data_IF_960341460696
#
_entry.id   IF_960341460696
#
_cell.length_a   1.000
_cell.length_b   1.000
_cell.length_c   1.000
_cell.angle_alpha   90.00
_cell.angle_beta   90.00
_cell.angle_gamma   90.00
#
_symmetry.space_group_name_H-M   'P 1'
#
loop_
_entity.id
_entity.type
_entity.pdbx_description
1 polymer ?
#
# COMPACT_ATOMS: atom_id res chain seq x y z
N UNK A 1 -9.60 -6.11 36.18
CA UNK A 1 -9.18 -4.74 35.58
C UNK A 1 -9.68 -5.08 33.84
N UNK A 2 -9.16 -5.88 33.10
CA UNK A 2 -10.30 -5.94 31.93
C UNK A 2 -11.62 -6.26 31.30
N UNK A 3 -12.61 -6.50 32.61
CA UNK A 3 -13.69 -6.19 32.45
C UNK A 3 -14.11 -5.08 32.59
N UNK A 4 -13.56 -3.85 33.18
CA UNK A 4 -14.41 -2.81 33.38
C UNK A 4 -13.56 -1.81 31.91
N UNK A 5 -12.38 -2.29 31.19
CA UNK A 5 -11.70 -1.61 30.41
C UNK A 5 -12.59 -2.06 29.20
N UNK A 6 -13.21 -3.59 28.82
CA UNK A 6 -14.30 -3.67 27.88
C UNK A 6 -15.60 -3.16 27.88
N UNK A 7 -15.85 -2.90 29.09
CA UNK A 7 -17.43 -2.02 29.47
C UNK A 7 -17.78 -0.69 29.02
N UNK A 8 -16.18 0.04 29.27
CA UNK A 8 -16.18 1.36 28.75
C UNK A 8 -16.05 1.02 27.39
N UNK A 9 -15.46 0.27 27.00
CA UNK A 9 -15.10 0.47 25.28
C UNK A 9 -16.24 0.22 24.89
N UNK A 10 -17.16 -1.30 25.10
CA UNK A 10 -18.63 -1.04 24.42
C UNK A 10 -19.57 -0.57 24.52
N UNK A 11 -19.78 0.83 26.07
CA UNK A 11 -20.44 1.70 25.66
C UNK A 11 -19.74 2.84 25.08
N UNK A 12 -18.65 3.08 24.90
CA UNK A 12 -18.25 4.37 24.20
C UNK A 12 -18.36 4.18 22.74
N UNK A 13 -17.68 3.09 22.06
CA UNK A 13 -17.20 2.71 21.13
C UNK A 13 -18.24 1.50 19.97
N UNK A 14 -18.70 0.66 20.57
CA UNK A 14 -19.74 -0.03 20.28
C UNK A 14 -20.72 -0.07 19.63
N UNK A 15 -21.96 0.78 21.22
CA UNK A 15 -22.93 1.32 21.12
C UNK A 15 -23.38 2.30 20.27
N UNK A 16 -22.29 3.41 19.32
CA UNK A 16 -22.89 4.40 18.36
C UNK A 16 -23.03 3.18 17.36
N UNK A 17 -21.98 2.36 16.82
CA UNK A 17 -21.69 1.60 15.71
C UNK A 17 -23.03 0.89 15.62
N UNK A 18 -23.78 0.25 16.72
CA UNK A 18 -24.50 -0.69 17.03
C UNK A 18 -25.75 0.33 16.64
N UNK A 19 -26.09 1.55 16.85
CA UNK A 19 -27.32 2.13 16.30
C UNK A 19 -26.81 2.77 14.33
N UNK A 20 -25.93 2.01 14.23
CA UNK A 20 -25.97 2.83 12.60
C UNK A 20 -25.62 1.34 11.66
N UNK A 21 -25.47 0.38 12.43
CA UNK A 21 -25.68 -1.01 11.68
C UNK A 21 -26.41 -1.97 12.59
N UNK A 22 -27.28 -2.49 12.62
CA UNK A 22 -27.89 -3.41 13.28
C UNK A 22 -27.36 -4.89 13.21
N UNK A 23 -27.01 -5.36 11.99
CA UNK A 23 -25.72 -6.53 12.03
C UNK A 23 -24.49 -6.70 13.15
N UNK A 24 -23.95 -5.60 13.57
CA UNK A 24 -23.13 -5.56 14.78
C UNK A 24 -23.51 -5.84 16.26
N UNK A 25 -24.95 -5.54 16.45
CA UNK A 25 -25.76 -6.04 17.52
C UNK A 25 -25.19 -7.80 18.04
N UNK A 26 -25.52 -8.20 16.98
CA UNK A 26 -25.38 -9.76 17.28
C UNK A 26 -23.40 -10.24 17.56
N UNK A 27 -23.06 -9.29 16.86
CA UNK A 27 -21.19 -9.09 17.16
C UNK A 27 -21.04 -9.03 18.46
N UNK A 28 -21.92 -8.28 18.95
CA UNK A 28 -21.90 -7.45 20.34
C UNK A 28 -22.40 -8.28 21.09
N UNK A 29 -23.27 -8.75 21.13
CA UNK A 29 -23.93 -9.82 22.12
C UNK A 29 -22.94 -11.17 21.81
N UNK A 30 -22.67 -11.71 20.90
CA UNK A 30 -21.40 -12.53 21.35
C UNK A 30 -20.13 -12.13 22.01
N UNK A 31 -19.67 -11.07 21.88
CA UNK A 31 -18.45 -10.70 22.40
C UNK A 31 -18.91 -10.40 24.21
N UNK A 32 -19.85 -9.85 24.52
CA UNK A 32 -20.68 -9.82 25.77
C UNK A 32 -20.54 -10.79 26.52
N UNK A 33 -21.10 -11.75 25.80
CA UNK A 33 -21.01 -13.24 26.43
C UNK A 33 -19.78 -13.78 26.44
N UNK A 34 -18.38 -13.71 25.47
CA UNK A 34 -17.43 -13.84 25.73
C UNK A 34 -16.94 -13.37 27.25
N UNK A 35 -17.37 -12.50 28.08
CA UNK A 35 -16.74 -11.14 28.83
C UNK A 35 -17.81 -12.30 30.14
N UNK A 36 -18.86 -12.60 29.91
CA UNK A 36 -19.31 -13.14 31.27
C UNK A 36 -19.14 -14.26 31.77
N UNK A 37 -19.00 -15.23 30.46
CA UNK A 37 -18.15 -16.39 31.08
C UNK A 37 -16.37 -16.25 31.45
N UNK A 38 -16.07 -17.19 32.49
CA UNK A 38 -14.72 -17.18 33.13
C UNK A 38 -14.09 -18.26 32.67
N UNK A 39 -14.44 -18.99 31.46
CA UNK A 39 -13.76 -20.33 31.44
C UNK A 39 -14.00 -19.76 29.59
N UNK A 40 -13.04 -19.32 28.68
CA UNK A 40 -13.28 -19.21 26.91
C UNK A 40 -13.58 -20.55 26.55
N UNK A 41 -13.69 -21.74 26.97
CA UNK A 41 -13.17 -23.48 26.05
C UNK A 41 -14.66 -23.54 26.24
N UNK A 42 -15.39 -22.72 27.55
CA UNK A 42 -16.78 -23.59 27.16
C UNK A 42 -17.82 -22.37 26.80
N UNK A 43 -17.47 -21.39 26.54
CA UNK A 43 -18.37 -20.37 25.38
C UNK A 43 -18.64 -20.73 24.09
N UNK A 44 -19.66 -21.23 23.87
CA UNK A 44 -19.98 -21.43 22.21
C UNK A 44 -19.08 -20.60 21.34
N UNK A 45 -18.51 -19.49 21.50
CA UNK A 45 -17.85 -18.41 20.67
C UNK A 45 -16.68 -18.16 20.78
N UNK A 46 -15.59 -19.42 21.63
CA UNK A 46 -14.22 -19.12 21.74
C UNK A 46 -13.84 -19.55 20.59
N UNK A 47 -14.14 -19.87 19.57
CA UNK A 47 -13.49 -19.87 18.50
C UNK A 47 -13.00 -18.46 17.59
N UNK A 48 -13.87 -17.33 18.63
CA UNK A 48 -13.50 -15.99 18.36
C UNK A 48 -12.40 -15.46 18.74
N UNK A 49 -11.62 -15.97 19.92
CA UNK A 49 -10.37 -16.26 20.50
C UNK A 49 -9.22 -16.54 19.72
N UNK A 50 -9.84 -17.64 18.78
CA UNK A 50 -8.61 -18.62 18.00
C UNK A 50 -7.72 -18.10 17.11
N UNK A 51 -6.72 -18.59 17.26
CA UNK A 51 -5.38 -17.99 16.26
C UNK A 51 -5.81 -18.29 14.83
N UNK A 52 -6.60 -19.11 14.57
CA UNK A 52 -7.22 -18.61 12.96
C UNK A 52 -7.64 -18.05 12.85
N UNK A 53 -9.02 -17.31 13.64
CA UNK A 53 -9.26 -16.22 13.49
C UNK A 53 -8.75 -14.98 13.04
N UNK A 54 -7.89 -14.96 13.89
CA UNK A 54 -7.13 -13.66 13.86
C UNK A 54 -6.04 -13.85 12.36
N UNK A 55 -5.61 -14.87 11.94
CA UNK A 55 -4.68 -14.71 10.77
C UNK A 55 -5.47 -14.89 9.27
N UNK A 56 -7.07 -15.40 9.55
CA UNK A 56 -8.05 -14.81 8.55
C UNK A 56 -8.35 -13.52 8.46
N UNK A 57 -8.89 -12.77 9.61
CA UNK A 57 -8.81 -11.32 10.08
C UNK A 57 -7.53 -11.08 9.00
N UNK A 58 -6.66 -10.84 9.36
CA UNK A 58 -5.53 -10.43 9.22
C UNK A 58 -5.05 -10.62 7.51
N UNK A 59 -5.47 -11.64 7.15
CA UNK A 59 -5.59 -11.46 5.55
C UNK A 59 -6.12 -10.81 4.66
N UNK A 60 -7.64 -10.91 5.02
CA UNK A 60 -8.58 -10.05 4.45
C UNK A 60 -8.14 -8.31 4.93
N UNK A 61 -8.32 -8.14 5.85
CA UNK A 61 -7.35 -6.83 6.21
C UNK A 61 -6.49 -6.59 5.32
N UNK A 62 -5.44 -7.35 5.05
CA UNK A 62 -4.71 -7.03 4.12
C UNK A 62 -4.90 -7.04 2.52
N UNK A 63 -5.39 -8.29 2.22
CA UNK A 63 -6.04 -7.88 1.10
C UNK A 63 -6.67 -6.44 0.65
N UNK A 64 -7.51 -5.78 1.74
CA UNK A 64 -8.45 -5.16 1.36
C UNK A 64 -7.53 -3.83 1.64
N UNK A 65 -6.54 -3.92 2.67
CA UNK A 65 -5.48 -2.59 2.54
C UNK A 65 -4.71 -2.76 0.84
N UNK A 66 -4.18 -3.91 0.59
CA UNK A 66 -3.31 -4.07 -0.67
C UNK A 66 -4.14 -3.32 -1.89
N UNK A 67 -5.51 -3.57 -2.02
CA UNK A 67 -6.76 -2.95 -2.60
C UNK A 67 -7.10 -1.27 -2.67
N UNK A 68 -6.99 -1.09 -1.52
CA UNK A 68 -6.90 0.50 -1.27
C UNK A 68 -5.55 1.20 -1.63
N UNK A 69 -4.58 0.86 -1.45
CA UNK A 69 -3.69 1.30 -1.80
C UNK A 69 -3.14 0.84 -3.42
N UNK A 70 -3.71 -0.35 -4.17
CA UNK A 70 -3.88 -0.46 -5.79
C UNK A 70 -3.75 1.01 -6.37
N UNK A 71 -3.98 2.09 -5.66
CA UNK A 71 -4.23 2.98 -6.59
C UNK A 71 -3.11 3.01 -8.02
N UNK A 72 -1.73 2.28 -8.12
CA UNK A 72 -1.09 2.14 -8.87
C UNK A 72 -0.06 0.95 -9.04
N UNK A 73 -0.99 0.11 -9.80
CA UNK A 73 -0.37 -1.05 -10.29
C UNK A 73 0.62 -1.30 -11.28
N UNK A 74 0.77 -0.09 -12.09
CA UNK A 74 1.91 0.21 -12.80
C UNK A 74 2.87 0.64 -11.76
N UNK A 75 3.97 0.59 -11.86
CA UNK A 75 5.12 1.20 -10.87
C UNK A 75 5.33 2.61 -11.95
N UNK A 76 5.12 3.73 -11.11
CA UNK A 76 5.18 5.12 -11.75
C UNK A 76 6.61 4.99 -12.57
N UNK A 77 7.18 4.49 -12.03
CA UNK A 77 8.28 4.14 -12.63
C UNK A 77 8.69 3.37 -14.31
N UNK A 78 8.20 2.56 -14.38
CA UNK A 78 7.75 2.17 -15.94
C UNK A 78 6.70 2.82 -16.61
N UNK A 79 5.91 3.61 -16.34
CA UNK A 79 5.06 4.86 -16.99
C UNK A 79 5.61 5.99 -17.26
N UNK A 80 6.94 6.71 -16.10
CA UNK A 80 7.61 7.14 -16.55
C UNK A 80 8.69 6.52 -17.90
N UNK A 81 9.39 5.94 -17.49
CA UNK A 81 10.88 4.91 -18.65
C UNK A 81 9.86 4.84 -20.11
N UNK A 82 8.25 4.60 -20.04
CA UNK A 82 7.58 4.35 -21.48
C UNK A 82 7.37 5.70 -22.29
N UNK A 83 7.53 7.28 -21.40
CA UNK A 83 6.94 7.99 -22.45
C UNK A 83 8.42 8.35 -22.28
N UNK A 84 9.69 8.69 -21.28
CA UNK A 84 10.82 8.66 -21.93
C UNK A 84 11.46 8.02 -22.65
N UNK A 85 11.11 6.90 -23.28
CA UNK A 85 11.47 6.40 -24.78
C UNK A 85 10.88 6.89 -25.69
N UNK A 86 9.42 7.10 -25.18
CA UNK A 86 8.79 7.33 -26.29
C UNK A 86 8.94 8.69 -26.76
N UNK A 87 9.90 9.96 -25.70
CA UNK A 87 9.99 11.44 -26.55
C UNK A 87 11.14 11.05 -27.22
N UNK A 88 11.76 10.31 -26.86
CA UNK A 88 13.34 10.02 -27.25
C UNK A 88 13.39 9.89 -28.95
N UNK A 89 12.25 8.98 -29.02
CA UNK A 89 11.88 8.12 -30.59
C UNK A 89 11.30 9.49 -30.88
N UNK A 90 10.16 10.59 -30.63
CA UNK A 90 10.02 11.55 -31.21
C UNK A 90 10.79 12.67 -31.98
N UNK A 91 11.65 12.72 -30.76
CA UNK A 91 13.00 13.86 -30.96
C UNK A 91 13.74 12.85 -32.04
N UNK A 92 13.65 12.01 -32.29
CA UNK A 92 14.80 11.11 -33.47
C UNK A 92 13.81 11.16 -34.81
N UNK A 93 12.93 11.50 -34.28
CA UNK A 93 12.01 11.50 -35.96
C UNK A 93 12.41 12.87 -36.32
N UNK A 94 12.14 13.82 -35.45
CA UNK A 94 12.08 15.19 -35.98
C UNK A 94 13.29 15.57 -36.14
N UNK A 95 14.58 14.56 -36.33
CA UNK A 95 15.63 14.96 -35.93
C UNK A 95 16.46 16.60 -35.27
N UNK A 96 15.73 16.94 -34.14
CA UNK A 96 16.08 17.70 -33.01
C UNK A 96 17.59 17.18 -32.91
N UNK A 97 18.51 17.77 -32.04
CA UNK A 97 19.11 17.28 -31.33
C UNK A 97 19.32 17.72 -30.03
N UNK A 98 18.97 16.32 -29.09
CA UNK A 98 18.54 16.25 -27.64
C UNK A 98 20.12 15.52 -27.02
N UNK A 99 19.93 15.45 -25.49
CA UNK A 99 20.62 14.64 -24.81
C UNK A 99 20.03 13.29 -25.11
N UNK A 100 21.13 12.13 -25.36
CA UNK A 100 20.14 10.92 -25.38
C UNK A 100 20.45 10.30 -24.02
N UNK A 101 19.28 9.38 -23.59
CA UNK A 101 19.60 8.79 -22.31
C UNK A 101 20.04 7.65 -22.25
N UNK A 102 21.32 7.27 -22.57
CA UNK A 102 22.00 5.72 -23.22
C UNK A 102 21.89 4.92 -22.02
N UNK A 103 21.92 5.13 -21.13
CA UNK A 103 21.64 4.61 -19.77
C UNK A 103 21.40 4.87 -18.81
N UNK A 104 20.19 3.74 -18.38
CA UNK A 104 19.22 4.43 -17.67
C UNK A 104 19.11 4.09 -15.95
N UNK A 105 20.50 3.10 -15.67
CA UNK A 105 20.86 2.98 -14.31
C UNK A 105 21.73 3.79 -13.73
N UNK A 106 23.07 4.13 -14.68
CA UNK A 106 24.06 5.15 -13.97
C UNK A 106 23.61 6.62 -14.42
N UNK A 107 21.89 7.18 -15.07
CA UNK A 107 21.69 8.29 -15.91
C UNK A 107 22.80 8.90 -16.47
N UNK A 108 23.75 8.77 -17.28
CA UNK A 108 24.27 9.25 -18.26
C UNK A 108 23.57 9.93 -19.79
N UNK A 109 24.21 10.95 -19.82
CA UNK A 109 23.02 11.79 -20.91
C UNK A 109 24.48 11.86 -21.69
N UNK A 110 24.12 11.53 -23.20
CA UNK A 110 25.42 11.71 -24.25
C UNK A 110 24.97 13.29 -24.54
N UNK A 111 25.97 14.34 -23.87
CA UNK A 111 26.17 15.62 -24.80
C UNK A 111 26.11 15.47 -26.34
N UNK A 112 25.37 16.33 -27.10
CA UNK A 112 25.62 16.85 -28.43
C UNK A 112 26.37 17.32 -28.61
N UNK A 113 27.57 17.81 -27.84
CA UNK A 113 28.95 18.72 -28.27
C UNK A 113 30.11 17.99 -28.08
N UNK A 114 30.05 16.57 -27.84
CA UNK A 114 31.27 15.72 -28.14
C UNK A 114 31.48 15.78 -29.48
N UNK A 115 31.18 16.48 -30.29
CA UNK A 115 31.78 15.25 -31.83
C UNK A 115 32.18 16.51 -32.27
N UNK A 116 32.53 17.64 -31.86
CA UNK A 116 33.45 18.57 -32.45
C UNK A 116 34.35 19.81 -31.78
N UNK A 117 35.76 18.65 -31.38
CA UNK A 117 37.32 19.66 -31.22
C UNK A 117 38.05 18.49 -30.86
N UNK A 118 39.25 18.10 -32.41
CA UNK A 118 40.43 17.75 -32.07
C UNK A 118 41.39 18.43 -31.91
N UNK A 119 41.00 19.68 -30.84
CA UNK A 119 42.16 20.78 -30.73
C UNK A 119 41.92 21.39 -29.00
N UNK A 120 41.48 20.91 -28.55
CA UNK A 120 42.09 21.65 -26.88
C UNK A 120 43.24 20.56 -26.10
N UNK A 121 43.84 19.32 -26.76
CA UNK A 121 44.76 19.19 -25.70
C UNK A 121 46.37 19.46 -26.09
N UNK A 122 46.27 20.70 -25.95
CA UNK A 122 47.59 21.34 -26.33
C UNK A 122 47.13 23.22 -25.73
N UNK A 123 47.02 23.23 -24.67
CA UNK A 123 47.06 24.50 -24.07
C UNK A 123 47.39 24.33 -22.40
N UNK A 124 47.76 24.15 -21.52
CA UNK A 124 48.01 24.12 -19.88
C UNK A 124 47.62 22.57 -19.57
#
# INVERSE_FOLDING_TARGET
KKFRRSSNFSQNVLAELCMEKEEFLDDLEKTMTLLAYEDTGKCPYGELLSFSQRQKVASELNAVILDTNHQETLPKIAGILKLLLWSQNELDKKKVKYPQMTDIVNCTLKNIDDEKNPATTLAL
#
